data_IF_975329935117
#
_entry.id   IF_975329935117
#
_cell.length_a   1.000
_cell.length_b   1.000
_cell.length_c   1.000
_cell.angle_alpha   90.00
_cell.angle_beta   90.00
_cell.angle_gamma   90.00
#
_symmetry.space_group_name_H-M   'P 1'
#
loop_
_entity.id
_entity.type
_entity.pdbx_description
1 polymer ?
#
# COMPACT_ATOMS: atom_id res chain seq x y z
N UNK A 1 1.13 10.82 19.13
CA UNK A 1 1.15 12.60 17.86
C UNK A 1 2.15 12.32 16.63
N UNK A 2 1.26 11.83 15.32
CA UNK A 2 2.29 11.27 14.22
C UNK A 2 1.86 11.75 13.09
N UNK A 3 1.84 13.32 13.17
CA UNK A 3 1.26 14.04 12.31
C UNK A 3 3.01 14.69 11.81
N UNK A 4 3.25 14.20 10.45
CA UNK A 4 4.62 14.55 9.60
C UNK A 4 4.46 13.56 8.55
N UNK A 5 4.70 14.07 7.62
CA UNK A 5 5.14 13.51 5.86
C UNK A 5 4.12 13.98 5.17
N UNK A 6 2.80 14.65 5.37
CA UNK A 6 2.05 14.50 3.89
C UNK A 6 1.71 15.77 3.44
N UNK A 7 2.08 16.81 4.36
CA UNK A 7 1.32 18.08 4.46
C UNK A 7 1.28 18.75 2.99
N UNK A 8 2.27 18.74 2.10
CA UNK A 8 1.59 20.09 0.87
C UNK A 8 2.27 19.24 -0.01
N UNK A 9 1.35 18.45 -0.81
CA UNK A 9 1.51 18.46 -2.10
C UNK A 9 -0.36 17.49 -3.02
N UNK A 10 -0.60 18.87 -3.86
CA UNK A 10 -2.40 18.80 -4.27
C UNK A 10 -2.17 17.11 -5.39
N UNK A 11 -1.30 16.09 -4.80
CA UNK A 11 -1.31 14.89 -5.62
C UNK A 11 -2.51 14.05 -4.99
N UNK A 12 -3.62 13.77 -5.63
CA UNK A 12 -4.51 12.30 -4.60
C UNK A 12 -3.62 11.73 -3.89
N UNK A 13 -3.87 12.06 -2.85
CA UNK A 13 -3.71 10.83 -1.12
C UNK A 13 -3.62 9.36 -2.09
N UNK A 14 -4.98 9.41 -2.57
CA UNK A 14 -5.33 8.17 -3.27
C UNK A 14 -4.26 7.62 -4.08
N UNK A 15 -3.88 8.30 -5.35
CA UNK A 15 -3.18 8.06 -6.58
C UNK A 15 -1.45 7.89 -5.78
N UNK A 16 -1.35 8.43 -4.27
CA UNK A 16 0.00 8.15 -3.86
C UNK A 16 -0.24 6.53 -2.91
N UNK A 17 -1.29 6.52 -2.16
CA UNK A 17 -1.62 5.21 -1.69
C UNK A 17 -1.45 4.26 -2.64
N UNK A 18 -1.85 4.40 -3.60
CA UNK A 18 -2.53 3.23 -5.02
C UNK A 18 -0.39 2.98 -4.64
N UNK A 19 0.58 4.13 -5.33
CA UNK A 19 1.48 3.84 -6.04
C UNK A 19 2.67 3.18 -5.35
N UNK A 20 2.26 3.58 -3.71
CA UNK A 20 2.97 3.32 -3.17
C UNK A 20 2.51 1.82 -2.54
N UNK A 21 1.14 1.24 -2.49
CA UNK A 21 1.30 0.02 -2.54
C UNK A 21 1.22 -0.97 -3.68
N UNK A 22 1.56 -0.75 -5.11
CA UNK A 22 1.74 -1.11 -6.03
C UNK A 22 3.26 -1.63 -5.74
N UNK A 23 4.12 -0.20 -5.45
CA UNK A 23 5.96 -0.64 -5.13
C UNK A 23 6.27 -1.86 -4.15
N UNK A 24 5.45 -1.86 -3.06
CA UNK A 24 5.55 -2.30 -2.00
C UNK A 24 5.09 -4.33 -2.34
N UNK A 25 3.99 -4.08 -3.27
CA UNK A 25 4.06 -5.41 -3.90
C UNK A 25 4.78 -5.93 -4.83
N UNK A 26 5.37 -5.12 -5.53
CA UNK A 26 6.61 -5.54 -6.49
C UNK A 26 8.14 -5.43 -5.86
N UNK A 27 8.07 -5.00 -4.56
CA UNK A 27 9.11 -5.91 -3.94
C UNK A 27 9.10 -7.01 -3.39
N UNK A 28 7.99 -7.53 -2.91
CA UNK A 28 7.25 -8.43 -2.15
C UNK A 28 7.52 -9.82 -3.39
N UNK A 29 6.92 -9.59 -4.69
CA UNK A 29 7.20 -10.63 -5.94
C UNK A 29 8.67 -10.87 -6.43
N UNK A 30 9.67 -10.34 -5.78
CA UNK A 30 11.16 -10.40 -6.28
C UNK A 30 11.40 -11.72 -5.54
N UNK A 31 11.19 -11.83 -4.37
CA UNK A 31 11.57 -12.56 -3.43
C UNK A 31 10.13 -13.88 -3.35
N UNK A 32 9.14 -13.59 -3.62
CA UNK A 32 7.75 -15.03 -3.41
C UNK A 32 6.76 -14.47 -4.03
N UNK A 33 6.26 -15.10 -4.38
CA UNK A 33 4.75 -15.38 -5.17
C UNK A 33 3.40 -15.15 -3.53
N UNK A 34 3.75 -15.09 -2.84
CA UNK A 34 2.92 -14.73 -1.72
C UNK A 34 2.43 -13.30 -1.49
N UNK A 35 1.06 -13.35 -1.52
CA UNK A 35 0.12 -12.31 -1.42
C UNK A 35 -0.28 -11.27 -0.23
N UNK A 36 0.93 -10.65 0.51
CA UNK A 36 1.26 -10.19 1.93
C UNK A 36 0.12 -9.08 1.69
N UNK A 37 -0.31 -8.36 0.67
CA UNK A 37 -1.52 -6.98 1.02
C UNK A 37 -2.51 -7.26 0.28
N UNK A 38 -3.56 -7.62 0.72
CA UNK A 38 -4.88 -7.84 0.11
C UNK A 38 -5.69 -6.40 0.04
N UNK A 39 -6.45 -6.27 -1.55
CA UNK A 39 -7.28 -5.11 -1.63
C UNK A 39 -8.57 -5.52 -0.71
N UNK A 40 -9.09 -4.78 -0.08
CA UNK A 40 -10.35 -4.55 0.24
C UNK A 40 -11.37 -3.75 -0.20
N UNK A 41 -12.09 -4.42 -1.20
CA UNK A 41 -12.63 -3.20 -1.69
C UNK A 41 -13.98 -2.12 -1.23
N UNK A 42 -14.08 -1.25 -1.24
CA UNK A 42 -14.87 -0.21 0.03
C UNK A 42 -13.89 0.25 1.02
N UNK A 43 -13.01 -0.04 1.03
CA UNK A 43 -12.20 0.02 2.75
C UNK A 43 -10.72 0.25 2.06
N UNK A 44 -10.08 -0.49 1.84
CA UNK A 44 -8.62 0.08 1.39
C UNK A 44 -7.53 -1.23 1.59
N UNK A 45 -6.78 -1.70 2.03
CA UNK A 45 -5.97 -2.49 2.35
C UNK A 45 -5.45 -3.21 3.46
N UNK A 46 -5.31 -4.30 3.96
CA UNK A 46 -5.10 -5.39 4.65
C UNK A 46 -3.73 -6.34 4.38
N UNK A 47 -2.97 -6.19 5.80
CA UNK A 47 -2.03 -7.69 5.88
C UNK A 47 -2.27 -8.85 5.76
N UNK A 48 -2.03 -10.14 4.79
CA UNK A 48 -2.38 -11.24 5.09
C UNK A 48 -1.36 -12.45 5.25
N UNK A 49 -1.15 -12.69 6.26
CA UNK A 49 -0.13 -13.35 6.35
C UNK A 49 -0.29 -14.85 6.36
N UNK A 50 -1.64 -15.30 5.77
CA UNK A 50 -1.94 -16.62 6.08
C UNK A 50 -2.09 -16.95 4.63
N UNK A 51 -2.48 -16.37 3.56
CA UNK A 51 -2.10 -16.29 2.00
C UNK A 51 -0.66 -17.19 1.50
#
# INVERSE_FOLDING_TARGET
MHDAVWDDIPVSVDAKVECMIYSIRKKFREYTDRQYIRTVWGVGYKFDPET
#
